data_IF_503527839177
#
_entry.id   IF_503527839177
#
_cell.length_a   1.000
_cell.length_b   1.000
_cell.length_c   1.000
_cell.angle_alpha   90.00
_cell.angle_beta   90.00
_cell.angle_gamma   90.00
#
_symmetry.space_group_name_H-M   'P 1'
#
loop_
_entity.id
_entity.type
_entity.pdbx_description
1 polymer ?
#
# COMPACT_ATOMS: atom_id res chain seq x y z
N UNK A 1 19.67 4.34 0.82
CA UNK A 1 18.79 4.42 -0.40
C UNK A 1 17.45 4.08 0.30
N UNK A 2 16.86 4.53 1.17
CA UNK A 2 15.22 3.44 1.42
C UNK A 2 14.25 4.65 2.03
N UNK A 3 14.30 6.11 1.72
CA UNK A 3 13.12 7.04 2.06
C UNK A 3 13.19 8.06 0.64
N UNK A 4 14.15 7.70 -0.08
CA UNK A 4 14.32 9.36 -1.18
C UNK A 4 13.69 9.05 -3.02
N UNK A 5 13.84 7.74 -2.64
CA UNK A 5 12.92 7.01 -4.05
C UNK A 5 11.45 7.85 -4.42
N UNK A 6 11.05 8.10 -5.41
CA UNK A 6 9.93 8.63 -5.65
C UNK A 6 9.52 7.65 -6.99
N UNK A 7 8.71 6.68 -6.65
CA UNK A 7 7.89 6.24 -7.83
C UNK A 7 6.26 6.48 -8.08
N UNK A 8 6.17 7.28 -8.09
CA UNK A 8 4.78 7.66 -8.05
C UNK A 8 4.29 7.49 -9.66
N UNK A 9 5.15 8.19 -10.38
CA UNK A 9 5.10 7.84 -11.87
C UNK A 9 5.30 6.48 -12.63
N UNK A 10 5.86 5.58 -12.15
CA UNK A 10 6.44 4.32 -12.48
C UNK A 10 4.87 3.10 -11.88
N UNK A 11 4.45 3.72 -10.77
CA UNK A 11 3.21 2.62 -10.37
C UNK A 11 1.99 2.95 -11.45
N UNK A 12 1.79 4.45 -11.51
CA UNK A 12 0.64 4.76 -12.37
C UNK A 12 0.81 3.71 -14.24
N UNK A 13 2.18 3.40 -14.09
CA UNK A 13 2.53 2.55 -15.39
C UNK A 13 2.11 1.35 -15.68
N UNK A 14 1.32 0.50 -14.29
CA UNK A 14 0.96 -0.81 -13.83
C UNK A 14 0.07 -1.21 -14.78
N UNK A 15 -0.33 -2.53 -15.19
CA UNK A 15 -1.05 -2.59 -16.16
C UNK A 15 -2.17 -4.04 -15.47
N UNK A 16 -1.12 -4.64 -14.43
CA UNK A 16 -1.53 -5.74 -13.94
C UNK A 16 -2.16 -5.64 -13.30
N UNK A 17 -3.41 -7.00 -12.54
CA UNK A 17 -4.25 -6.93 -11.53
C UNK A 17 -3.49 -6.24 -9.81
N UNK A 18 -3.87 -5.27 -9.35
CA UNK A 18 -3.04 -5.30 -8.05
C UNK A 18 -3.60 -5.01 -6.82
N UNK A 19 -3.26 -6.33 -5.46
CA UNK A 19 -4.08 -6.19 -4.35
C UNK A 19 -3.18 -5.21 -3.63
N UNK A 20 -4.01 -4.03 -3.41
CA UNK A 20 -3.12 -3.55 -1.87
C UNK A 20 -3.58 -3.47 -0.65
N UNK A 21 -2.42 -4.40 0.16
CA UNK A 21 -2.86 -4.37 1.94
C UNK A 21 -2.85 -3.59 2.20
N UNK A 22 -3.32 -2.65 2.78
CA UNK A 22 -3.04 -1.75 3.95
C UNK A 22 -3.24 -1.79 5.34
N UNK A 23 -2.27 -1.21 5.88
CA UNK A 23 -2.41 -1.86 8.02
C UNK A 23 -3.40 -0.76 8.01
N UNK A 24 -4.03 -0.27 9.24
CA UNK A 24 -5.08 0.59 10.16
C UNK A 24 -4.17 1.44 10.54
N UNK A 25 -3.16 1.26 11.52
CA UNK A 25 -2.39 1.67 12.57
C UNK A 25 -0.76 1.53 11.92
N UNK A 26 -0.27 2.06 11.07
CA UNK A 26 0.76 2.27 10.29
C UNK A 26 1.53 4.22 10.05
N UNK A 27 2.73 3.57 11.36
CA UNK A 27 3.55 5.30 11.29
C UNK A 27 4.56 5.22 10.28
N UNK A 28 4.55 4.13 9.22
CA UNK A 28 5.79 4.35 8.35
C UNK A 28 4.84 5.10 6.76
N UNK A 29 3.82 4.35 6.42
CA UNK A 29 2.38 4.48 5.33
C UNK A 29 1.49 4.49 5.64
N UNK A 30 1.06 6.10 6.06
CA UNK A 30 -0.31 6.32 6.84
C UNK A 30 -1.36 6.11 5.16
N UNK A 31 -2.64 5.96 5.84
CA UNK A 31 -3.77 5.44 4.85
C UNK A 31 -3.87 6.40 3.51
N UNK A 32 -3.20 7.13 3.76
CA UNK A 32 -3.45 8.12 2.04
C UNK A 32 -2.54 8.04 1.03
N UNK A 33 -1.54 7.08 1.74
CA UNK A 33 -0.51 6.31 0.21
C UNK A 33 -1.33 4.93 -0.11
N UNK A 34 -2.00 4.37 0.44
CA UNK A 34 -2.89 3.21 0.16
C UNK A 34 -4.14 3.74 -0.99
N UNK A 35 -4.29 5.19 -0.71
CA UNK A 35 -5.71 5.41 -1.02
C UNK A 35 -5.34 6.30 -2.47
N UNK A 36 -4.18 6.97 -2.71
CA UNK A 36 -3.25 7.32 -3.85
C UNK A 36 -2.82 6.13 -4.16
N UNK A 37 -2.34 5.26 -4.16
CA UNK A 37 -2.48 3.86 -5.10
C UNK A 37 -3.27 3.44 -5.34
N UNK A 38 -4.53 3.32 -4.90
CA UNK A 38 -5.69 2.74 -5.55
C UNK A 38 -6.21 3.28 -6.60
N UNK A 39 -6.12 4.60 -6.46
CA UNK A 39 -6.77 5.58 -7.40
C UNK A 39 -6.04 6.00 -8.42
N UNK A 40 -4.59 5.56 -8.53
CA UNK A 40 -3.94 5.69 -9.31
C UNK A 40 -3.14 4.20 -10.39
N UNK A 41 -3.39 2.94 -9.99
CA UNK A 41 -3.13 2.04 -10.51
C UNK A 41 -4.63 1.60 -10.83
N UNK A 42 -4.16 1.22 -12.18
CA UNK A 42 -5.21 0.45 -13.08
C UNK A 42 -5.70 -1.00 -12.39
N UNK A 43 -7.24 -1.24 -12.39
CA UNK A 43 -7.26 -2.50 -11.73
C UNK A 43 -7.08 -3.03 -10.52
N UNK A 44 -6.47 -2.59 -9.57
CA UNK A 44 -6.38 -2.06 -8.38
C UNK A 44 -7.73 -2.94 -7.06
N UNK A 45 -7.55 -3.39 -6.57
CA UNK A 45 -8.39 -3.61 -5.17
C UNK A 45 -7.49 -3.16 -4.21
N UNK A 46 -7.96 -2.57 -2.70
CA UNK A 46 -7.56 -1.52 -1.37
C UNK A 46 -8.43 -2.69 -0.67
N UNK A 47 -7.18 -3.57 0.19
CA UNK A 47 -8.31 -4.45 1.69
C UNK A 47 -7.23 -4.01 2.42
N UNK A 48 -8.11 -3.10 3.82
CA UNK A 48 -7.54 -2.90 5.26
C UNK A 48 -7.56 -4.01 6.09
N UNK A 49 -6.49 -4.29 6.57
CA UNK A 49 -6.04 -5.07 7.22
C UNK A 49 -5.96 -4.63 8.58
N UNK A 50 -7.03 -4.94 9.79
CA UNK A 50 -7.00 -4.34 11.22
C UNK A 50 -5.42 -5.07 12.48
N UNK A 51 -4.51 -4.46 12.16
CA UNK A 51 -2.88 -4.17 12.51
C UNK A 51 -2.73 -2.82 13.52
N UNK A 52 -1.80 -3.46 13.85
CA UNK A 52 -1.07 -2.26 14.34
C UNK A 52 0.47 -2.58 14.02
N UNK A 53 1.23 -1.35 13.31
CA UNK A 53 2.48 -1.68 12.78
C UNK A 53 2.72 -1.76 11.39
N UNK A 54 3.51 -1.44 10.81
CA UNK A 54 3.96 -1.70 9.34
C UNK A 54 4.14 -3.43 8.62
N UNK A 55 4.02 -4.58 9.69
CA UNK A 55 3.88 -5.83 9.16
C UNK A 55 2.87 -6.72 9.84
N UNK A 56 2.07 -6.04 8.69
CA UNK A 56 0.78 -7.19 9.23
C UNK A 56 1.07 -8.62 8.76
N UNK A 57 2.02 -8.95 7.72
CA UNK A 57 2.64 -10.29 7.78
C UNK A 57 3.07 -10.91 8.75
N UNK A 58 3.39 -9.98 9.95
CA UNK A 58 4.08 -10.76 10.56
C UNK A 58 3.31 -10.45 12.38
N UNK A 59 2.32 -9.73 12.13
CA UNK A 59 1.59 -9.48 13.44
C UNK A 59 0.19 -9.59 13.48
N UNK A 60 -0.71 -10.06 12.10
CA UNK A 60 -1.61 -10.17 11.69
C UNK A 60 -1.48 -11.37 10.52
N UNK A 61 -1.07 -12.67 10.37
CA UNK A 61 -0.82 -13.54 9.62
C UNK A 61 -2.19 -14.57 8.98
N UNK A 62 -3.37 -14.18 9.42
CA UNK A 62 -4.57 -14.71 9.27
C UNK A 62 -5.48 -13.55 8.26
#
# INVERSE_FOLDING_TARGET
MTFLSDHRADVARFNSRTLILQSSDDLVVPVQVGDYLHHVIADSALHMIDNVGHYPHMSAPQ
#
